data_IF_056491137788
#
_entry.id   IF_056491137788
#
_cell.length_a   1.000
_cell.length_b   1.000
_cell.length_c   1.000
_cell.angle_alpha   90.00
_cell.angle_beta   90.00
_cell.angle_gamma   90.00
#
_symmetry.space_group_name_H-M   'P 1'
#
loop_
_entity.id
_entity.type
_entity.pdbx_description
1 polymer ?
#
# COMPACT_ATOMS: atom_id res chain seq x y z
N UNK A 1 -9.41 -28.31 -7.08
CA UNK A 1 -10.30 -27.19 -6.22
C UNK A 1 -9.55 -27.07 -5.13
N UNK A 2 -8.11 -26.69 -5.39
CA UNK A 2 -7.35 -25.91 -4.56
C UNK A 2 -7.71 -25.03 -4.24
N UNK A 3 -8.57 -24.34 -2.95
CA UNK A 3 -8.81 -22.92 -2.48
C UNK A 3 -7.73 -22.62 -1.44
N UNK A 4 -7.19 -21.68 -2.03
CA UNK A 4 -6.20 -21.09 -1.02
C UNK A 4 -6.42 -19.80 -0.86
N UNK A 5 -6.35 -19.46 1.00
CA UNK A 5 -6.17 -18.38 1.64
C UNK A 5 -5.37 -17.36 1.35
N UNK A 6 -5.07 -16.33 1.06
CA UNK A 6 -3.72 -15.25 1.04
C UNK A 6 -4.42 -13.80 1.56
N UNK A 7 -3.71 -13.22 1.69
CA UNK A 7 -3.40 -12.20 2.13
C UNK A 7 -3.68 -11.00 1.17
N UNK A 8 -4.33 -9.82 0.93
CA UNK A 8 -3.85 -8.84 -0.10
C UNK A 8 -2.85 -8.39 -0.39
N UNK A 9 -1.86 -8.12 -1.38
CA UNK A 9 -0.49 -7.66 -1.60
C UNK A 9 -0.34 -6.50 -1.87
N UNK A 10 -1.76 -5.54 -2.44
CA UNK A 10 -1.44 -4.35 -3.02
C UNK A 10 -1.38 -3.22 -2.10
N UNK A 11 -1.69 -3.27 -0.85
CA UNK A 11 -2.18 -2.32 0.09
C UNK A 11 -2.04 -2.49 1.36
N UNK A 12 -1.90 -1.86 2.36
CA UNK A 12 -1.75 -1.75 4.10
C UNK A 12 -3.08 -2.14 4.74
N UNK A 13 -3.94 -2.60 3.82
CA UNK A 13 -5.43 -3.00 4.41
C UNK A 13 -5.01 -4.17 4.63
N UNK A 14 -4.10 -5.25 3.68
CA UNK A 14 -4.41 -6.54 3.94
C UNK A 14 -5.85 -7.36 4.15
N UNK A 15 -6.75 -7.26 3.09
CA UNK A 15 -7.44 -7.56 3.04
C UNK A 15 -7.38 -9.42 3.03
N UNK A 16 -8.10 -10.43 3.44
CA UNK A 16 -8.21 -11.27 3.39
C UNK A 16 -9.18 -12.13 2.34
N UNK A 17 -7.85 -13.20 1.62
CA UNK A 17 -8.82 -13.67 0.64
C UNK A 17 -8.83 -14.76 0.21
N UNK A 18 -9.40 -15.48 -0.76
CA UNK A 18 -9.67 -17.14 -1.31
C UNK A 18 -9.37 -16.55 -2.56
N UNK A 19 -8.20 -18.07 -2.84
CA UNK A 19 -7.56 -17.37 -4.45
C UNK A 19 -7.88 -18.97 -5.04
N UNK A 20 -8.55 -18.90 -6.12
CA UNK A 20 -8.49 -20.27 -6.43
C UNK A 20 -7.65 -20.13 -7.82
N UNK A 21 -6.52 -20.90 -8.12
CA UNK A 21 -5.31 -20.75 -9.10
C UNK A 21 -5.74 -21.42 -10.36
N UNK A 22 -6.91 -22.40 -10.17
CA UNK A 22 -7.01 -23.36 -11.58
C UNK A 22 -8.25 -22.09 -12.35
N UNK A 23 -9.02 -21.72 -11.71
CA UNK A 23 -10.32 -21.09 -11.94
C UNK A 23 -9.72 -19.56 -12.04
N UNK A 24 -8.63 -19.74 -11.61
CA UNK A 24 -7.93 -17.94 -12.17
C UNK A 24 -9.22 -16.78 -11.38
N UNK A 25 -9.50 -17.01 -10.26
CA UNK A 25 -10.47 -16.43 -9.63
C UNK A 25 -10.17 -16.11 -7.78
N UNK A 26 -10.66 -14.59 -7.57
CA UNK A 26 -10.04 -14.03 -6.29
C UNK A 26 -11.60 -13.99 -5.40
N UNK A 27 -11.70 -14.36 -4.20
CA UNK A 27 -12.72 -14.04 -3.76
C UNK A 27 -12.26 -13.06 -2.05
N UNK A 28 -12.88 -12.32 -1.32
CA UNK A 28 -13.15 -11.79 -0.19
C UNK A 28 -13.34 -13.22 0.92
N UNK A 29 -12.40 -13.50 1.59
CA UNK A 29 -12.32 -14.73 2.77
C UNK A 29 -13.45 -14.01 3.78
N UNK A 30 -14.72 -14.65 4.04
CA UNK A 30 -16.11 -14.11 5.15
C UNK A 30 -15.49 -14.58 6.57
N UNK A 31 -14.45 -15.29 6.74
CA UNK A 31 -13.81 -15.42 8.20
C UNK A 31 -12.87 -14.35 8.64
N UNK A 32 -12.01 -13.69 7.57
CA UNK A 32 -11.25 -12.72 7.75
C UNK A 32 -11.81 -11.65 9.26
N UNK A 33 -11.29 -11.35 10.06
CA UNK A 33 -12.27 -10.56 10.95
C UNK A 33 -11.46 -9.48 10.64
N UNK A 34 -10.88 -8.75 10.03
CA UNK A 34 -10.48 -7.97 9.32
C UNK A 34 -10.92 -7.15 8.50
N UNK A 35 -10.86 -8.17 7.50
CA UNK A 35 -11.93 -7.44 6.10
C UNK A 35 -13.79 -7.32 5.80
N UNK A 36 -14.20 -8.76 6.53
CA UNK A 36 -14.75 -9.48 6.95
C UNK A 36 -15.31 -9.92 5.71
N UNK A 37 -14.39 -10.55 4.96
CA UNK A 37 -15.27 -10.84 2.94
C UNK A 37 -14.80 -9.66 2.12
N UNK A 38 -14.65 -8.33 2.49
CA UNK A 38 -14.27 -7.20 1.99
C UNK A 38 -13.10 -7.21 0.81
N UNK A 39 -13.37 -7.23 -0.73
CA UNK A 39 -12.29 -6.80 -1.68
C UNK A 39 -12.62 -5.39 -2.31
N UNK A 40 -11.80 -5.15 -3.06
CA UNK A 40 -11.88 -3.97 -3.67
C UNK A 40 -11.09 -3.93 -5.17
N UNK A 41 -11.70 -3.74 -6.30
CA UNK A 41 -11.57 -3.63 -7.60
C UNK A 41 -9.73 -4.17 -7.90
N UNK A 42 -8.94 -3.84 -7.56
CA UNK A 42 -7.79 -4.03 -6.98
C UNK A 42 -7.11 -5.72 -6.99
N UNK A 43 -7.76 -6.39 -5.78
CA UNK A 43 -7.86 -7.47 -5.31
C UNK A 43 -8.54 -8.50 -6.25
N UNK A 44 -9.72 -8.19 -7.11
CA UNK A 44 -10.45 -8.81 -8.19
C UNK A 44 -9.35 -8.81 -9.21
N UNK A 45 -8.68 -7.94 -9.90
CA UNK A 45 -7.62 -7.79 -10.82
C UNK A 45 -6.71 -8.28 -10.57
N UNK A 46 -5.85 -9.01 -9.57
CA UNK A 46 -4.41 -9.69 -9.19
C UNK A 46 -4.04 -10.32 -10.80
N UNK A 47 -5.12 -11.38 -10.71
CA UNK A 47 -4.62 -12.11 -12.11
C UNK A 47 -4.45 -11.57 -13.65
N UNK A 48 -5.17 -10.43 -13.80
CA UNK A 48 -5.06 -9.32 -14.88
C UNK A 48 -3.52 -8.53 -15.02
N UNK A 49 -2.72 -8.36 -13.57
CA UNK A 49 -1.41 -8.17 -13.20
C UNK A 49 -0.44 -8.81 -13.65
N UNK A 50 -0.63 -10.11 -13.22
CA UNK A 50 0.31 -11.35 -12.89
C UNK A 50 0.15 -12.00 -14.86
N UNK A 51 -0.69 -11.68 -15.02
CA UNK A 51 -0.57 -12.16 -16.72
C UNK A 51 -0.93 -11.13 -17.87
N UNK A 52 -0.82 -10.00 -17.57
CA UNK A 52 -0.49 -8.96 -18.60
C UNK A 52 0.59 -8.96 -19.11
N UNK A 53 0.49 -9.22 -20.40
CA UNK A 53 1.30 -8.90 -21.67
C UNK A 53 2.77 -8.42 -21.68
N UNK A 54 2.23 -6.85 -21.31
CA UNK A 54 3.67 -5.92 -21.08
C UNK A 54 4.28 -6.47 -19.60
N UNK A 55 4.43 -7.79 -19.06
CA UNK A 55 5.08 -8.11 -17.97
C UNK A 55 6.45 -8.32 -17.94
N UNK A 56 7.30 -7.62 -17.37
CA UNK A 56 8.45 -7.69 -17.91
C UNK A 56 9.14 -8.90 -16.70
N UNK A 57 9.83 -9.95 -17.47
CA UNK A 57 10.03 -11.06 -16.94
C UNK A 57 11.56 -11.19 -17.20
N UNK A 58 12.29 -10.77 -17.79
CA UNK A 58 13.58 -10.81 -17.64
C UNK A 58 14.45 -9.56 -17.98
N UNK A 59 15.80 -9.46 -17.06
CA UNK A 59 16.60 -7.97 -17.00
C UNK A 59 16.38 -7.26 -17.96
N UNK A 60 16.28 -6.09 -18.53
CA UNK A 60 16.35 -5.06 -19.75
C UNK A 60 17.63 -3.95 -19.36
N UNK A 61 18.66 -4.02 -20.63
CA UNK A 61 19.63 -3.15 -20.65
C UNK A 61 18.98 -1.85 -21.70
N UNK A 62 19.18 -0.59 -21.45
CA UNK A 62 18.83 0.02 -22.78
C UNK A 62 20.24 0.65 -23.32
N UNK A 63 20.25 0.36 -24.48
CA UNK A 63 20.73 0.62 -25.51
C UNK A 63 20.36 1.76 -26.70
N UNK A 64 21.28 2.70 -26.96
CA UNK A 64 20.29 4.06 -27.27
C UNK A 64 19.07 4.55 -27.13
N UNK A 65 18.06 4.22 -27.66
CA UNK A 65 16.71 4.54 -27.33
C UNK A 65 15.49 3.14 -27.11
N UNK A 66 16.12 1.84 -27.00
CA UNK A 66 16.13 0.46 -27.10
C UNK A 66 16.51 -0.33 -25.69
N UNK A 67 15.17 -1.07 -25.12
CA UNK A 67 15.46 -1.69 -24.43
C UNK A 67 15.76 -3.17 -25.09
N UNK A 68 16.92 -3.81 -24.28
CA UNK A 68 16.92 -5.01 -25.06
C UNK A 68 17.34 -6.21 -23.57
N UNK A 69 16.88 -7.11 -23.65
CA UNK A 69 17.04 -8.78 -22.42
C UNK A 69 18.45 -8.88 -22.45
N UNK A 70 18.49 -9.20 -21.25
CA UNK A 70 20.44 -9.38 -20.59
C UNK A 70 19.75 -11.02 -19.50
N UNK A 71 20.85 -11.48 -19.70
CA UNK A 71 21.10 -12.13 -18.24
C UNK A 71 21.13 -11.91 -16.99
N UNK A 72 20.47 -12.28 -15.82
CA UNK A 72 20.87 -11.91 -14.43
C UNK A 72 21.80 -11.88 -14.19
N UNK A 73 23.19 -12.80 -14.74
CA UNK A 73 24.37 -12.05 -14.28
C UNK A 73 24.69 -11.44 -14.55
N UNK A 74 24.79 -10.93 -16.06
CA UNK A 74 25.22 -9.68 -16.66
C UNK A 74 24.82 -8.68 -16.25
N UNK A 75 23.73 -8.41 -15.84
CA UNK A 75 22.82 -7.65 -15.11
C UNK A 75 23.46 -7.28 -13.90
N UNK A 76 23.41 -8.03 -12.89
CA UNK A 76 23.81 -7.94 -11.89
C UNK A 76 25.28 -7.74 -11.59
N UNK A 77 26.40 -7.94 -12.26
CA UNK A 77 27.71 -7.63 -12.58
C UNK A 77 28.08 -6.38 -13.19
N UNK A 78 27.23 -5.76 -14.06
CA UNK A 78 26.56 -4.61 -14.59
C UNK A 78 26.29 -3.71 -13.77
N UNK A 79 25.42 -3.55 -12.95
CA UNK A 79 24.88 -2.92 -11.71
C UNK A 79 25.85 -2.47 -10.51
N UNK A 80 26.34 -3.70 -10.33
CA UNK A 80 27.36 -3.83 -9.09
C UNK A 80 28.77 -3.38 -9.30
N UNK A 81 29.39 -3.48 -10.53
CA UNK A 81 30.42 -2.47 -11.08
C UNK A 81 29.87 -1.10 -11.43
N UNK A 82 29.03 -0.68 -11.70
CA UNK A 82 28.63 0.63 -11.99
C UNK A 82 28.35 1.57 -10.29
N UNK A 83 27.69 0.81 -9.65
CA UNK A 83 27.38 1.68 -8.56
C UNK A 83 28.70 1.52 -7.93
N UNK A 84 29.52 0.92 -7.57
CA UNK A 84 31.32 0.53 -6.98
C UNK A 84 31.69 1.64 -7.64
N UNK A 85 31.81 1.51 -8.98
CA UNK A 85 32.87 3.44 -9.77
C UNK A 85 32.12 4.67 -9.50
N UNK A 86 30.55 4.33 -8.94
CA UNK A 86 30.71 5.83 -8.37
C UNK A 86 30.51 6.22 -7.26
N UNK A 87 30.70 5.65 -6.61
CA UNK A 87 30.67 5.55 -5.06
C UNK A 87 32.04 5.59 -4.73
N UNK A 88 33.10 5.02 -6.02
CA UNK A 88 35.01 5.25 -5.30
C UNK A 88 34.81 6.35 -6.08
N UNK A 89 34.32 7.45 -6.68
CA UNK A 89 34.80 7.98 -7.78
C UNK A 89 33.94 9.58 -7.16
N UNK A 90 32.99 9.57 -6.56
CA UNK A 90 32.22 10.27 -5.92
C UNK A 90 31.90 10.27 -4.34
N UNK A 91 32.14 9.22 -3.86
CA UNK A 91 31.79 8.71 -2.50
C UNK A 91 30.14 8.14 -2.32
N UNK A 92 29.60 7.42 -1.35
CA UNK A 92 28.85 6.64 -0.99
C UNK A 92 27.57 7.47 -1.31
N UNK A 93 27.32 8.66 -0.71
CA UNK A 93 25.98 9.34 -0.74
C UNK A 93 25.91 9.64 -2.49
N UNK A 94 26.37 9.55 -3.51
CA UNK A 94 26.56 10.01 -4.66
C UNK A 94 25.48 8.59 -4.99
N UNK A 95 25.11 7.60 -4.56
CA UNK A 95 24.27 6.75 -4.54
C UNK A 95 23.01 6.90 -3.72
N UNK A 96 21.59 6.57 -4.50
CA UNK A 96 20.51 6.69 -3.57
C UNK A 96 19.60 5.01 -3.83
N UNK A 97 18.99 4.79 -2.30
CA UNK A 97 18.07 3.77 -2.59
C UNK A 97 16.90 4.06 -2.47
N UNK A 98 15.79 3.97 -3.20
CA UNK A 98 14.55 3.93 -2.83
C UNK A 98 14.01 2.44 -3.13
N UNK A 99 12.90 2.44 -1.76
CA UNK A 99 12.61 1.36 -1.52
C UNK A 99 10.72 1.70 -2.05
N UNK A 100 10.51 1.13 -3.10
CA UNK A 100 9.11 0.81 -3.81
C UNK A 100 7.87 0.48 -2.89
N UNK A 101 6.58 0.69 -3.13
CA UNK A 101 5.41 0.19 -2.41
C UNK A 101 4.67 -1.18 -3.77
N UNK A 102 4.50 -2.16 -3.08
CA UNK A 102 4.75 -2.66 -1.03
C UNK A 102 5.97 -3.46 -1.55
N UNK A 103 7.28 -3.07 -0.86
CA UNK A 103 8.02 -3.82 -0.13
C UNK A 103 7.59 -4.86 0.98
N UNK A 104 6.99 -4.17 1.70
CA UNK A 104 6.53 -4.78 3.01
C UNK A 104 5.85 -6.11 3.06
N UNK A 105 4.90 -6.50 1.99
CA UNK A 105 4.40 -8.25 1.92
C UNK A 105 5.37 -8.83 1.28
N UNK A 106 7.06 -8.63 1.51
CA UNK A 106 7.46 -9.57 0.69
C UNK A 106 8.60 -9.82 1.91
N UNK A 107 8.70 -10.81 2.39
CA UNK A 107 9.32 -11.47 3.49
C UNK A 107 11.03 -11.58 3.14
N UNK A 108 11.15 -11.67 1.69
CA UNK A 108 12.82 -12.14 0.81
C UNK A 108 12.93 -10.16 1.06
N UNK A 109 12.15 -9.52 0.60
CA UNK A 109 12.55 -7.84 0.54
C UNK A 109 12.82 -7.27 2.03
N UNK A 110 11.94 -7.54 3.27
CA UNK A 110 11.88 -7.25 4.38
C UNK A 110 13.18 -7.92 5.37
N UNK A 111 13.74 -9.17 4.91
CA UNK A 111 14.76 -9.62 5.55
C UNK A 111 16.45 -8.94 4.45
N UNK A 112 16.25 -8.75 3.14
CA UNK A 112 17.44 -8.57 2.74
C UNK A 112 17.56 -7.22 2.78
N UNK A 113 16.18 -6.29 2.55
CA UNK A 113 16.74 -4.63 2.71
C UNK A 113 17.72 -4.18 3.77
N UNK A 114 17.50 -4.54 4.93
CA UNK A 114 18.74 -3.55 5.97
C UNK A 114 20.20 -4.34 5.30
N UNK A 115 20.46 -5.63 4.96
CA UNK A 115 21.84 -6.15 4.42
C UNK A 115 21.62 -5.20 3.49
N UNK A 116 20.95 -5.33 2.10
CA UNK A 116 21.39 -4.28 0.84
C UNK A 116 21.70 -2.76 1.28
N UNK A 117 21.03 -2.17 2.42
CA UNK A 117 21.50 -0.40 2.56
C UNK A 117 22.14 -0.65 3.14
N UNK A 118 23.07 -1.30 4.27
CA UNK A 118 24.24 -1.72 5.15
C UNK A 118 25.21 -2.05 3.74
N UNK A 119 25.25 -2.89 2.80
CA UNK A 119 26.44 -3.09 1.96
C UNK A 119 26.12 -1.51 0.86
N UNK A 120 25.31 -0.65 0.95
CA UNK A 120 25.22 0.32 -0.15
C UNK A 120 26.32 1.34 0.89
N UNK A 121 25.97 1.28 1.78
CA UNK A 121 26.52 2.56 2.93
C UNK A 121 25.60 4.00 2.66
N UNK A 122 24.92 4.18 2.21
CA UNK A 122 24.08 5.54 1.58
C UNK A 122 23.34 5.70 2.79
N UNK A 123 23.32 6.95 3.13
CA UNK A 123 22.52 8.36 3.79
C UNK A 123 21.02 8.62 2.93
N UNK A 124 21.33 8.46 1.54
CA UNK A 124 19.97 9.17 0.42
C UNK A 124 19.39 7.88 0.49
N UNK A 125 18.46 7.31 1.39
CA UNK A 125 17.60 6.86 1.61
C UNK A 125 15.95 7.44 1.30
N UNK A 126 15.06 6.55 1.02
CA UNK A 126 13.73 7.26 0.52
C UNK A 126 12.86 6.07 0.05
N UNK A 127 11.73 6.15 0.68
CA UNK A 127 10.60 5.18 0.04
C UNK A 127 9.24 5.73 -0.34
N UNK A 128 8.34 5.02 -1.00
CA UNK A 128 6.68 5.39 -0.73
C UNK A 128 6.06 6.24 0.69
N UNK A 129 6.95 6.17 1.57
CA UNK A 129 6.80 6.56 2.66
C UNK A 129 7.46 7.93 3.19
N UNK A 130 8.31 8.25 2.30
CA UNK A 130 9.18 9.42 2.51
C UNK A 130 8.20 10.61 1.46
N UNK A 131 6.95 10.52 0.77
CA UNK A 131 6.06 11.40 0.21
C UNK A 131 5.14 10.97 1.12
N UNK A 132 4.49 10.17 1.80
CA UNK A 132 3.52 10.17 2.17
C UNK A 132 2.96 9.90 3.56
N UNK A 133 4.04 9.40 4.75
CA UNK A 133 4.03 9.26 5.67
C UNK A 133 4.74 10.23 7.02
N UNK A 134 5.86 10.42 6.87
CA UNK A 134 6.80 10.71 7.16
C UNK A 134 6.22 12.00 8.35
N UNK A 135 5.39 12.85 7.80
CA UNK A 135 5.30 13.85 9.07
C UNK A 135 4.41 13.31 10.03
N UNK A 136 3.72 12.17 9.50
CA UNK A 136 2.37 11.63 10.56
C UNK A 136 3.51 10.78 11.76
N UNK A 137 4.77 9.93 11.03
CA UNK A 137 5.35 9.70 11.83
C UNK A 137 6.15 10.28 12.95
N UNK A 138 6.81 11.22 12.73
CA UNK A 138 7.12 12.33 13.23
C UNK A 138 6.45 13.05 14.22
N UNK A 139 4.90 13.28 14.02
CA UNK A 139 4.61 13.76 15.24
C UNK A 139 4.12 12.72 15.92
N UNK A 140 4.04 11.40 15.79
CA UNK A 140 3.81 10.03 16.43
C UNK A 140 5.11 10.30 17.68
N UNK A 141 6.06 10.26 17.13
CA UNK A 141 7.69 10.56 17.72
C UNK A 141 7.80 11.50 18.76
N UNK A 142 7.39 12.55 18.49
CA UNK A 142 7.11 14.18 19.20
C UNK A 142 6.25 13.54 20.56
N UNK A 143 5.08 13.16 20.18
CA UNK A 143 4.00 12.84 21.18
C UNK A 143 4.09 11.94 21.73
N UNK A 144 4.45 10.86 21.20
CA UNK A 144 4.63 9.46 21.80
C UNK A 144 5.70 8.49 22.07
N UNK A 145 6.34 9.24 22.00
CA UNK A 145 8.18 8.65 21.78
C UNK A 145 8.62 7.58 20.75
N UNK A 146 7.88 6.99 20.03
CA UNK A 146 8.00 6.64 19.06
C UNK A 146 7.07 6.60 17.55
N UNK A 147 8.03 6.66 16.89
CA UNK A 147 7.28 6.73 15.24
C UNK A 147 6.18 6.02 14.64
N UNK A 148 6.16 4.87 15.15
CA UNK A 148 5.07 3.93 15.08
C UNK A 148 3.71 3.88 15.47
N UNK A 149 4.06 4.53 16.74
CA UNK A 149 2.54 5.11 17.62
C UNK A 149 1.61 5.23 17.41
N UNK A 150 1.08 4.82 16.28
CA UNK A 150 -0.35 6.26 15.37
C UNK A 150 -1.39 6.11 15.94
N UNK A 151 -1.78 6.70 16.14
CA UNK A 151 -2.95 6.59 17.23
C UNK A 151 -4.28 6.12 15.69
N UNK A 152 -4.56 4.86 15.74
CA UNK A 152 -5.57 4.16 15.05
C UNK A 152 -6.56 4.28 15.47
N UNK A 153 -7.65 5.72 14.61
CA UNK A 153 -8.87 5.20 15.60
C UNK A 153 -9.94 4.50 14.78
N UNK A 154 -10.79 3.92 16.04
CA UNK A 154 -11.59 2.86 16.16
C UNK A 154 -13.20 3.10 15.94
N UNK A 155 -13.06 2.90 14.60
CA UNK A 155 -14.15 3.32 13.67
C UNK A 155 -15.18 2.70 13.63
N UNK A 156 -15.46 1.44 14.30
CA UNK A 156 -16.36 0.33 14.46
C UNK A 156 -16.92 0.61 16.28
N UNK A 157 -16.31 1.50 16.96
CA UNK A 157 -16.62 1.95 18.34
C UNK A 157 -17.03 3.35 18.62
N UNK A 158 -16.42 4.32 17.67
CA UNK A 158 -16.62 5.45 17.75
C UNK A 158 -17.87 5.77 17.71
N UNK A 159 -18.31 7.07 18.38
CA UNK A 159 -19.21 7.82 18.14
C UNK A 159 -19.52 8.95 17.30
N UNK A 160 -18.38 9.50 16.91
CA UNK A 160 -18.21 10.51 16.39
C UNK A 160 -16.81 10.48 15.41
N UNK A 161 -16.60 10.90 14.20
CA UNK A 161 -15.30 10.22 13.41
C UNK A 161 -14.68 11.97 12.10
N UNK A 162 -14.07 12.54 12.89
CA UNK A 162 -13.14 13.43 12.26
C UNK A 162 -12.57 12.96 11.15
N UNK A 163 -12.61 13.41 9.83
CA UNK A 163 -11.47 13.14 8.79
C UNK A 163 -11.25 14.67 7.94
N UNK A 164 -10.14 14.81 8.17
CA UNK A 164 -9.15 16.17 8.01
C UNK A 164 -8.22 15.63 6.47
N UNK A 165 -8.82 16.10 5.26
CA UNK A 165 -8.18 16.09 4.23
C UNK A 165 -8.08 14.24 3.93
N UNK A 166 -9.04 13.45 3.80
CA UNK A 166 -8.44 11.98 3.88
C UNK A 166 -10.08 11.66 2.99
N UNK A 167 -10.19 10.72 1.91
CA UNK A 167 -10.66 10.10 1.36
C UNK A 167 -10.62 8.60 1.36
N UNK A 168 -11.25 8.02 2.47
CA UNK A 168 -11.09 6.27 2.27
C UNK A 168 -11.72 5.39 2.23
N UNK A 169 -12.86 6.51 1.14
CA UNK A 169 -13.55 5.38 0.53
C UNK A 169 -12.93 4.82 -0.79
N UNK A 170 -12.48 5.87 -1.53
CA UNK A 170 -11.23 5.66 -2.62
C UNK A 170 -9.68 4.74 -2.08
N UNK A 171 -9.27 5.05 -0.89
CA UNK A 171 -8.07 4.54 -0.66
C UNK A 171 -7.80 3.24 0.50
N UNK A 172 -8.91 3.37 0.57
CA UNK A 172 -9.05 1.89 1.84
C UNK A 172 -8.60 2.64 3.43
N UNK A 173 -7.74 4.08 3.37
CA UNK A 173 -7.56 4.97 4.68
C UNK A 173 -5.83 4.15 5.20
N UNK A 174 -5.11 5.45 4.90
CA UNK A 174 -3.40 5.34 4.98
C UNK A 174 -3.45 5.64 5.94
N UNK A 175 -2.38 4.73 7.22
CA UNK A 175 -2.28 4.22 8.52
C UNK A 175 -3.37 3.87 9.29
N UNK A 176 -4.44 3.59 8.69
CA UNK A 176 -5.54 3.13 9.47
C UNK A 176 -5.57 1.70 9.62
N UNK A 177 -5.15 0.85 8.32
CA UNK A 177 -5.06 -0.32 7.60
C UNK A 177 -7.07 -0.87 8.10
N UNK A 178 -7.37 -0.70 7.03
CA UNK A 178 -9.05 -0.69 6.91
C UNK A 178 -9.60 -1.23 6.04
N UNK A 179 -10.12 -2.72 5.84
CA UNK A 179 -10.61 -3.40 5.16
C UNK A 179 -11.85 -3.11 5.58
N UNK A 180 -12.40 -2.86 4.05
CA UNK A 180 -14.03 -2.53 4.32
C UNK A 180 -14.52 -0.90 4.96
N UNK A 181 -13.86 -0.07 4.76
CA UNK A 181 -14.02 1.10 5.07
C UNK A 181 -15.17 2.00 4.83
N UNK A 182 -15.45 2.05 4.16
CA UNK A 182 -16.81 1.97 3.11
C UNK A 182 -17.76 1.62 3.88
N UNK A 183 -17.74 0.28 3.99
CA UNK A 183 -19.10 -0.35 5.17
C UNK A 183 -19.19 -0.09 6.61
N UNK A 184 -17.50 0.25 7.22
CA UNK A 184 -17.53 0.80 8.49
C UNK A 184 -17.92 2.51 8.47
N UNK A 185 -17.64 3.19 7.77
CA UNK A 185 -18.50 4.53 7.91
C UNK A 185 -19.93 4.77 7.60
N UNK A 186 -20.64 3.35 6.62
CA UNK A 186 -22.15 3.22 6.35
C UNK A 186 -22.48 2.94 8.32
N UNK A 187 -21.96 1.76 8.91
CA UNK A 187 -22.49 1.26 10.18
C UNK A 187 -22.37 2.24 11.33
N UNK A 188 -21.29 3.29 11.55
CA UNK A 188 -20.71 4.23 12.16
C UNK A 188 -22.33 4.98 12.21
N UNK A 189 -22.84 5.55 10.67
CA UNK A 189 -23.99 6.27 10.68
C UNK A 189 -25.27 5.89 11.31
N UNK A 190 -25.45 4.32 10.75
CA UNK A 190 -26.78 3.72 11.30
C UNK A 190 -26.63 3.15 12.71
N UNK A 191 -25.93 3.30 13.24
CA UNK A 191 -25.62 3.57 14.96
C UNK A 191 -25.80 4.79 15.17
N UNK A 192 -26.08 5.99 14.56
CA UNK A 192 -26.47 7.38 15.31
C UNK A 192 -24.69 7.83 15.39
N UNK A 193 -24.14 7.02 15.22
CA UNK A 193 -22.76 8.04 15.03
C UNK A 193 -22.39 9.55 14.22
N UNK A 194 -21.67 10.63 14.58
CA UNK A 194 -21.01 11.82 13.31
C UNK A 194 -20.14 11.09 12.72
N UNK A 195 -20.21 11.47 11.53
CA UNK A 195 -19.07 11.96 10.65
C UNK A 195 -18.88 13.01 9.88
N UNK A 196 -18.04 13.76 10.82
CA UNK A 196 -17.70 14.92 9.51
C UNK A 196 -16.46 14.98 8.80
N UNK A 197 -16.45 15.67 7.64
CA UNK A 197 -15.17 15.13 6.87
C UNK A 197 -14.83 16.94 6.22
N UNK A 198 -13.47 16.86 6.68
CA UNK A 198 -13.00 18.22 6.18
C UNK A 198 -11.99 18.16 4.91
N UNK A 199 -12.59 18.51 4.00
CA UNK A 199 -11.63 18.39 2.65
C UNK A 199 -11.75 19.42 1.56
N UNK A 200 -11.01 20.00 1.19
CA UNK A 200 -10.89 21.48 0.15
C UNK A 200 -11.52 20.74 -0.99
N UNK A 201 -11.88 19.46 -1.44
CA UNK A 201 -12.44 18.97 -2.37
C UNK A 201 -13.80 18.23 -1.70
N UNK A 202 -14.51 18.11 -2.75
CA UNK A 202 -16.26 17.27 -2.35
C UNK A 202 -15.51 15.70 -3.21
N UNK A 203 -15.06 14.89 -2.18
CA UNK A 203 -14.57 13.41 -2.43
C UNK A 203 -15.79 12.62 -2.11
N UNK A 204 -15.51 10.98 -2.84
CA UNK A 204 -16.64 9.85 -2.17
C UNK A 204 -16.90 9.80 -1.19
N UNK A 205 -16.08 10.03 -0.40
CA UNK A 205 -16.23 10.02 1.12
C UNK A 205 -17.15 11.01 1.79
N UNK A 206 -17.04 12.19 0.94
CA UNK A 206 -18.40 13.02 0.93
C UNK A 206 -19.50 12.79 0.80
N UNK A 207 -20.01 12.11 -0.06
CA UNK A 207 -21.37 11.44 -0.93
C UNK A 207 -21.33 10.48 0.30
N UNK A 208 -22.67 10.46 0.85
CA UNK A 208 -23.49 9.54 1.08
C UNK A 208 -24.54 9.18 0.08
N UNK A 209 -24.80 7.74 -0.19
CA UNK A 209 -26.33 7.81 -0.58
C UNK A 209 -27.14 8.34 0.50
N UNK A 210 -27.88 9.08 -0.24
CA UNK A 210 -29.02 10.38 0.61
C UNK A 210 -29.92 8.88 1.07
N UNK A 211 -29.71 8.93 2.56
CA UNK A 211 -31.09 8.37 2.84
C UNK A 211 -32.20 9.19 2.83
N UNK A 212 -33.70 8.78 2.28
CA UNK A 212 -34.49 8.83 1.58
C UNK A 212 -35.17 10.45 1.96
N UNK A 213 -35.72 11.03 1.25
CA UNK A 213 -36.52 12.79 1.61
C UNK A 213 -37.00 12.29 2.80
N UNK A 214 -36.98 13.28 2.83
CA UNK A 214 -38.27 14.04 4.67
C UNK A 214 -38.88 14.82 3.80
N UNK A 215 -40.11 14.34 3.30
CA UNK A 215 -41.37 14.47 2.92
C UNK A 215 -41.59 15.28 4.05
N UNK A 216 -41.46 16.42 3.99
CA UNK A 216 -42.53 17.60 4.46
C UNK A 216 -44.05 17.72 4.12
N UNK A 217 -44.36 16.88 4.81
CA UNK A 217 -45.81 17.87 5.30
C UNK A 217 -46.12 18.99 6.07
#
# INVERSE_FOLDING_TARGET
>A
MAQRFHTCMLCEAVCGLTVDVETRSVRGDPDDPFSRGHICPKAAAIFDVQDDADRIREPQRREGDAFRAISWKAALEQAGARIAEVQRKYGRNAVGVYLGNPSVHSYAALLATPLFNRAMGTRSRFSATSVDQLPAMLASLEMFGHQLLLPIPDVDRTSFFLMLGANPRASNGSLMTAGGISRRLDELRERGGKLVVVDPRRCSTCSSPSSASASGT
#
